data_IF_732389240050
#
_entry.id   IF_732389240050
#
_cell.length_a   1.000
_cell.length_b   1.000
_cell.length_c   1.000
_cell.angle_alpha   90.00
_cell.angle_beta   90.00
_cell.angle_gamma   90.00
#
_symmetry.space_group_name_H-M   'P 1'
#
loop_
_entity.id
_entity.type
_entity.pdbx_description
1 polymer ?
#
# COMPACT_ATOMS: atom_id res chain seq x y z
N UNK A 1 9.96 6.10 -22.79
CA UNK A 1 10.75 5.25 -21.97
C UNK A 1 10.70 3.70 -22.37
N UNK A 2 11.37 3.07 -22.75
CA UNK A 2 11.16 1.35 -23.45
C UNK A 2 11.03 0.45 -22.20
N UNK A 3 10.09 -0.10 -22.20
CA UNK A 3 9.44 -0.78 -20.87
C UNK A 3 10.38 -1.75 -20.51
N UNK A 4 11.23 -2.57 -20.97
CA UNK A 4 12.72 -2.80 -20.39
C UNK A 4 13.13 -1.77 -19.06
N UNK A 5 13.46 -0.57 -19.40
CA UNK A 5 13.62 0.06 -18.31
C UNK A 5 12.56 0.59 -17.19
N UNK A 6 11.60 0.73 -17.66
CA UNK A 6 10.21 0.21 -16.42
C UNK A 6 10.32 -0.65 -15.33
N UNK A 7 10.31 -1.73 -16.49
CA UNK A 7 10.74 -2.93 -15.41
C UNK A 7 11.86 -3.17 -14.27
N UNK A 8 12.93 -2.78 -14.82
CA UNK A 8 14.05 -2.36 -14.10
C UNK A 8 14.34 -1.90 -12.82
N UNK A 9 13.21 -0.48 -13.20
CA UNK A 9 13.12 0.47 -12.24
C UNK A 9 12.05 0.21 -10.98
N UNK A 10 11.29 -0.87 -11.59
CA UNK A 10 10.35 -1.45 -10.49
C UNK A 10 10.73 -2.43 -9.88
N UNK A 11 11.13 -2.94 -10.52
CA UNK A 11 12.58 -4.35 -9.40
C UNK A 11 13.24 -3.74 -8.79
N UNK A 12 13.92 -2.65 -9.28
CA UNK A 12 14.65 -1.69 -8.30
C UNK A 12 14.05 -1.28 -6.78
N UNK A 13 13.21 -0.42 -7.20
CA UNK A 13 12.07 -0.13 -6.18
C UNK A 13 11.56 -1.43 -5.39
N UNK A 14 11.17 -2.24 -5.90
CA UNK A 14 10.75 -3.20 -5.19
C UNK A 14 11.56 -4.26 -3.87
N UNK A 15 12.95 -4.31 -4.36
CA UNK A 15 14.22 -4.40 -3.60
C UNK A 15 14.77 -4.00 -2.56
N UNK A 16 14.71 -2.37 -2.81
CA UNK A 16 14.98 -1.37 -2.28
C UNK A 16 14.13 -0.96 -1.12
N UNK A 17 12.91 -2.06 -0.95
CA UNK A 17 11.90 -1.11 0.04
C UNK A 17 12.73 -2.41 1.73
N UNK A 18 13.67 -2.67 1.41
CA UNK A 18 14.43 -4.17 2.56
C UNK A 18 15.74 -3.19 3.06
N UNK A 19 16.14 -2.18 2.33
CA UNK A 19 17.41 -2.06 2.78
C UNK A 19 17.65 -0.63 3.71
N UNK A 20 17.01 0.29 3.71
CA UNK A 20 16.86 1.27 4.33
C UNK A 20 16.99 1.52 5.60
N UNK A 21 16.38 0.71 6.12
CA UNK A 21 16.84 0.65 7.86
C UNK A 21 16.47 -1.01 8.49
N UNK A 22 17.79 -1.07 8.91
CA UNK A 22 18.16 -2.51 9.73
C UNK A 22 17.04 -2.54 11.27
N UNK A 23 16.20 -2.53 11.30
CA UNK A 23 14.80 -2.45 11.91
C UNK A 23 14.72 -4.00 12.91
N UNK A 24 15.35 -4.14 13.91
CA UNK A 24 14.94 -5.50 14.51
C UNK A 24 13.79 -5.86 14.56
N UNK A 25 13.64 -7.22 14.73
CA UNK A 25 12.66 -7.72 14.66
C UNK A 25 11.29 -7.13 15.52
N UNK A 26 10.96 -6.80 16.73
CA UNK A 26 10.39 -6.06 17.40
C UNK A 26 10.00 -4.63 16.65
N UNK A 27 10.78 -4.16 15.64
CA UNK A 27 10.20 -2.77 15.30
C UNK A 27 9.46 -3.13 13.82
N UNK A 28 9.49 -4.63 13.44
CA UNK A 28 8.92 -5.06 12.15
C UNK A 28 7.39 -4.96 13.03
N UNK A 29 7.30 -5.88 14.45
CA UNK A 29 6.10 -5.99 14.88
C UNK A 29 5.08 -4.77 15.26
N UNK A 30 5.70 -4.25 15.26
CA UNK A 30 5.31 -2.78 15.65
C UNK A 30 4.46 -2.36 14.76
N UNK A 31 3.27 -1.98 14.87
CA UNK A 31 2.04 -1.63 13.52
C UNK A 31 1.99 -0.14 13.96
N UNK A 32 2.09 0.86 13.87
CA UNK A 32 1.71 2.14 14.22
C UNK A 32 0.00 2.41 13.61
N UNK A 33 -0.36 3.29 14.68
CA UNK A 33 -1.72 3.71 14.33
C UNK A 33 -2.58 4.19 13.06
N UNK A 34 -1.48 4.80 12.45
CA UNK A 34 -1.64 5.18 11.22
C UNK A 34 -0.63 4.69 10.31
N UNK A 35 -0.81 3.39 9.94
CA UNK A 35 0.53 2.49 8.87
C UNK A 35 -0.53 2.54 7.79
N UNK A 36 0.58 2.23 6.85
CA UNK A 36 -0.15 2.40 5.78
C UNK A 36 -1.04 1.43 5.57
N UNK A 37 -0.97 -0.21 5.51
CA UNK A 37 -1.62 -1.01 5.72
C UNK A 37 -3.39 -0.85 5.68
N UNK A 38 -3.69 0.11 6.48
CA UNK A 38 -4.62 0.85 7.20
C UNK A 38 -5.65 1.98 6.05
N UNK A 39 -4.59 2.44 5.04
CA UNK A 39 -4.50 3.49 4.04
C UNK A 39 -5.50 3.03 3.00
N UNK A 40 -6.47 3.34 2.81
CA UNK A 40 -7.33 2.87 1.22
C UNK A 40 -6.48 3.00 0.17
N UNK A 41 -5.31 3.51 0.02
CA UNK A 41 -4.54 3.80 -1.09
C UNK A 41 -3.24 2.78 -1.24
N UNK A 42 -3.07 1.78 -0.36
CA UNK A 42 -1.95 1.10 0.10
C UNK A 42 -2.83 -0.42 -0.46
N UNK A 43 -2.03 -1.22 -1.54
CA UNK A 43 -2.18 -2.44 -1.85
C UNK A 43 -1.44 -3.39 -2.26
N UNK A 44 -1.55 -4.40 -0.63
CA UNK A 44 -0.42 -5.46 -0.82
C UNK A 44 -0.51 -6.51 -2.00
N UNK A 45 0.89 -6.89 -2.09
CA UNK A 45 1.36 -7.81 -3.13
C UNK A 45 0.74 -9.36 -2.77
N UNK A 46 -0.10 -9.78 -3.31
CA UNK A 46 -1.05 -11.35 -2.87
C UNK A 46 -0.02 -12.53 -2.89
N UNK A 47 1.53 -12.12 -3.76
CA UNK A 47 1.91 -13.42 -3.93
C UNK A 47 3.09 -13.47 -2.33
N UNK A 48 3.18 -12.25 -1.95
CA UNK A 48 4.04 -12.63 -1.27
C UNK A 48 3.67 -12.35 0.79
N UNK A 49 3.51 -13.04 1.79
CA UNK A 49 2.82 -12.92 2.84
C UNK A 49 3.71 -11.93 3.88
N UNK A 50 4.87 -11.76 3.08
CA UNK A 50 5.55 -10.70 4.13
C UNK A 50 5.07 -9.37 4.14
N UNK A 51 3.88 -8.85 4.08
CA UNK A 51 3.28 -7.56 4.40
C UNK A 51 3.99 -6.48 3.08
N UNK A 52 4.66 -6.59 2.24
CA UNK A 52 4.58 -5.85 0.90
C UNK A 52 3.86 -5.05 0.40
N UNK A 53 3.69 -4.29 -0.04
CA UNK A 53 2.41 -3.74 -1.16
C UNK A 53 3.12 -2.33 -1.83
N UNK A 54 2.18 -1.83 -2.16
CA UNK A 54 2.30 -0.56 -3.54
C UNK A 54 1.32 0.59 -3.17
N UNK A 55 1.75 2.03 -2.80
CA UNK A 55 1.14 3.05 -2.87
C UNK A 55 0.69 3.13 -4.19
N UNK A 56 -0.88 3.58 -4.43
CA UNK A 56 -1.87 3.51 -5.86
C UNK A 56 -1.38 5.30 -6.07
N UNK A 57 -1.14 6.15 -5.15
CA UNK A 57 -0.97 7.50 -5.38
C UNK A 57 0.42 7.84 -5.57
N UNK A 58 1.42 7.67 -4.79
CA UNK A 58 2.77 8.29 -4.79
C UNK A 58 3.62 6.94 -5.76
N UNK A 59 4.47 7.62 -5.95
CA UNK A 59 5.72 7.37 -7.18
C UNK A 59 6.65 6.82 -6.44
N UNK A 60 7.31 5.86 -7.58
CA UNK A 60 8.66 5.52 -7.07
C UNK A 60 9.25 7.56 -6.88
N UNK A 61 10.40 7.46 -5.68
CA UNK A 61 11.12 8.87 -5.12
C UNK A 61 10.29 9.75 -4.38
N UNK A 62 8.87 8.95 -3.81
CA UNK A 62 8.32 9.99 -2.66
C UNK A 62 9.04 9.63 -1.50
N UNK A 63 8.72 10.05 -0.32
CA UNK A 63 9.25 9.94 0.98
C UNK A 63 8.62 10.12 2.11
N UNK A 64 7.62 9.71 2.85
CA UNK A 64 6.55 9.85 3.87
C UNK A 64 7.44 9.83 5.42
N UNK A 65 8.70 9.33 5.20
CA UNK A 65 9.48 9.17 6.27
C UNK A 65 10.07 10.15 7.72
N UNK A 66 10.10 11.43 6.27
CA UNK A 66 11.03 12.09 6.83
C UNK A 66 10.26 13.73 7.12
N UNK A 67 10.91 14.31 8.05
CA UNK A 67 10.21 15.36 8.47
C UNK A 67 9.45 16.40 7.24
N UNK A 68 10.13 16.68 6.42
CA UNK A 68 9.26 17.01 4.94
C UNK A 68 8.65 16.03 4.02
N UNK A 69 7.54 15.50 3.73
CA UNK A 69 7.58 14.47 3.09
C UNK A 69 7.68 15.24 1.88
N UNK A 70 8.44 13.97 0.59
CA UNK A 70 8.27 14.19 -0.75
C UNK A 70 7.00 13.63 -1.77
N UNK A 71 6.41 14.41 -2.07
CA UNK A 71 5.36 13.49 -2.91
C UNK A 71 5.44 13.80 -4.12
N UNK A 72 5.96 12.29 -4.68
CA UNK A 72 6.09 12.27 -6.41
C UNK A 72 4.67 11.81 -6.68
N UNK A 73 3.37 12.26 -7.57
CA UNK A 73 2.30 11.93 -8.16
C UNK A 73 2.14 11.27 -9.55
N UNK A 74 3.44 11.94 -10.42
CA UNK A 74 3.46 11.60 -11.83
C UNK A 74 4.64 10.21 -11.83
N UNK A 75 3.92 8.88 -12.74
CA UNK A 75 5.02 8.37 -13.00
C UNK A 75 4.41 7.13 -13.35
N UNK A 76 4.96 6.00 -13.26
CA UNK A 76 4.70 4.65 -14.13
C UNK A 76 4.97 3.69 -12.77
N UNK A 77 5.95 4.43 -12.17
CA UNK A 77 6.39 3.33 -11.08
C UNK A 77 5.79 3.73 -9.50
N UNK A 78 4.61 2.60 -9.03
CA UNK A 78 4.18 3.00 -7.71
C UNK A 78 5.57 2.99 -6.58
N UNK A 79 5.32 3.60 -5.51
CA UNK A 79 5.91 3.78 -4.34
C UNK A 79 5.77 2.25 -3.78
N UNK A 80 7.00 1.40 -3.61
CA UNK A 80 6.57 -0.19 -2.56
C UNK A 80 6.97 0.74 -1.26
N UNK A 81 5.94 0.11 -0.32
CA UNK A 81 5.76 0.29 1.10
C UNK A 81 5.78 -1.27 1.70
N UNK A 82 5.79 -1.22 3.24
CA UNK A 82 5.32 -2.27 3.98
C UNK A 82 4.09 -2.29 4.78
N UNK A 83 2.76 -2.90 5.25
CA UNK A 83 1.99 -2.39 5.75
C UNK A 83 2.00 -1.63 7.12
N UNK A 84 3.26 -2.01 7.60
CA UNK A 84 3.47 -1.71 8.63
C UNK A 84 4.49 -0.11 8.98
N UNK A 85 4.17 0.22 7.53
CA UNK A 85 5.06 1.37 7.10
C UNK A 85 4.39 2.71 7.95
N UNK A 86 5.21 3.74 8.79
CA UNK A 86 4.23 4.56 9.65
C UNK A 86 3.78 5.30 8.48
N UNK A 87 2.84 5.77 8.76
CA UNK A 87 1.23 6.81 7.58
C UNK A 87 1.31 8.13 8.23
N UNK A 88 1.84 8.68 9.68
CA UNK A 88 1.52 9.60 10.58
C UNK A 88 1.18 10.76 9.68
N UNK A 89 2.81 11.25 8.95
CA UNK A 89 3.08 12.33 8.10
C UNK A 89 2.56 12.76 6.97
N UNK A 90 1.92 11.76 6.25
CA UNK A 90 0.99 11.76 4.86
C UNK A 90 0.21 12.14 4.98
N UNK A 91 -0.37 13.35 4.53
CA UNK A 91 -1.06 14.12 4.02
C UNK A 91 -2.07 13.63 3.19
N UNK A 92 -1.86 12.44 2.05
CA UNK A 92 -2.89 11.66 1.40
C UNK A 92 -3.18 10.25 1.98
N UNK A 93 -2.70 10.26 3.57
CA UNK A 93 -3.39 8.81 3.92
C UNK A 93 -4.88 8.83 4.26
N UNK A 94 -5.53 8.11 4.09
CA UNK A 94 -6.87 7.86 4.49
C UNK A 94 -7.39 6.55 4.52
N UNK A 95 -7.80 6.37 5.50
CA UNK A 95 -8.19 5.39 6.12
C UNK A 95 -9.30 4.86 4.92
N UNK A 96 -9.18 3.00 5.34
CA UNK A 96 -9.93 2.56 4.56
C UNK A 96 -11.49 1.85 5.27
N UNK A 97 -12.40 2.36 5.02
CA UNK A 97 -13.29 2.31 5.65
C UNK A 97 -13.94 0.54 5.45
N UNK A 98 -13.66 -0.06 4.50
CA UNK A 98 -14.33 -1.40 3.96
C UNK A 98 -12.58 -2.30 5.08
N UNK A 99 -13.01 -2.98 6.40
CA UNK A 99 -12.50 -3.95 6.84
C UNK A 99 -12.84 -4.97 6.57
N UNK A 100 -12.77 -6.43 6.00
CA UNK A 100 -13.38 -7.53 5.88
C UNK A 100 -12.60 -7.96 7.10
N UNK A 101 -13.64 -8.35 8.02
CA UNK A 101 -13.27 -8.71 9.46
C UNK A 101 -13.24 -10.40 9.67
N UNK A 102 -13.81 -11.05 8.55
CA UNK A 102 -13.78 -12.27 8.50
C UNK A 102 -13.59 -13.00 6.83
N UNK A 103 -13.62 -14.44 7.35
CA UNK A 103 -13.40 -14.82 5.14
C UNK A 103 -14.59 -15.13 4.61
N UNK A 104 -15.80 -15.26 5.87
CA UNK A 104 -17.41 -15.10 5.50
C UNK A 104 -17.81 -13.93 4.61
N UNK A 105 -17.10 -12.88 5.25
CA UNK A 105 -17.45 -11.53 4.21
C UNK A 105 -16.94 -11.62 3.11
N UNK A 106 -16.22 -11.96 2.70
CA UNK A 106 -15.83 -12.10 1.19
C UNK A 106 -15.98 -12.76 0.69
N UNK A 107 -16.63 -14.28 1.00
CA UNK A 107 -16.86 -15.63 0.93
C UNK A 107 -18.69 -16.04 0.19
N UNK A 108 -19.32 -15.29 1.62
CA UNK A 108 -20.59 -15.01 1.29
C UNK A 108 -21.52 -14.66 0.08
N UNK A 109 -21.64 -15.49 -0.51
CA UNK A 109 -22.59 -14.93 -2.43
C UNK A 109 -23.76 -14.11 -2.16
N UNK A 110 -24.28 -13.88 -0.90
CA UNK A 110 -25.28 -12.50 -0.68
C UNK A 110 -24.62 -11.27 -0.22
N UNK A 111 -23.38 -11.55 -0.26
CA UNK A 111 -22.33 -9.99 0.22
C UNK A 111 -21.56 -9.57 -0.67
N UNK A 112 -21.55 -10.61 -1.70
CA UNK A 112 -19.79 -10.03 -2.27
C UNK A 112 -20.05 -8.78 -2.94
N UNK A 113 -18.36 -8.69 -2.44
CA UNK A 113 -18.00 -7.51 -3.73
C UNK A 113 -18.32 -6.79 -4.47
N UNK A 114 -19.00 -7.59 -5.81
CA UNK A 114 -19.93 -7.57 -7.07
C UNK A 114 -21.14 -6.62 -6.75
N UNK A 115 -21.65 -7.56 -5.93
CA UNK A 115 -23.07 -7.36 -5.48
C UNK A 115 -23.14 -5.68 -5.09
N UNK A 116 -22.39 -5.70 -4.11
CA UNK A 116 -22.27 -4.21 -3.67
C UNK A 116 -21.74 -3.06 -4.27
N UNK A 117 -20.98 -3.36 -5.48
CA UNK A 117 -20.76 -2.68 -6.53
C UNK A 117 -22.01 -2.08 -7.32
N UNK A 118 -23.10 -3.16 -7.49
CA UNK A 118 -24.01 -3.12 -8.69
C UNK A 118 -24.94 -2.46 -8.27
N UNK A 119 -25.14 -2.60 -6.29
CA UNK A 119 -26.30 -1.68 -5.78
C UNK A 119 -25.68 -0.10 -6.02
N UNK A 120 -24.53 0.45 -5.82
CA UNK A 120 -24.34 1.38 -5.92
C UNK A 120 -23.84 2.15 -7.46
N UNK A 121 -24.30 1.23 -8.34
CA UNK A 121 -24.06 1.33 -9.89
C UNK A 121 -25.15 1.99 -10.62
N UNK A 122 -26.99 1.32 -9.52
CA UNK A 122 -28.22 1.78 -10.09
C UNK A 122 -28.72 2.85 -9.24
N UNK A 123 -28.16 4.02 -8.63
CA UNK A 123 -28.26 5.27 -8.33
C UNK A 123 -27.87 6.03 -9.57
#
# INVERSE_FOLDING_TARGET
MAQDDKWKQALAGTLSTGTDRVTGVEEREKVPEKSCGLCKNFSEIAFTSDGRGTCRILKLGSDINIEKPVYVLEGDVPLALRFNTDGARCERFERNELIDTDGSECADPAYRRSQRQMEKIVK
#
